data_IF_764580519294
#
_entry.id   IF_764580519294
#
_cell.length_a   1.000
_cell.length_b   1.000
_cell.length_c   1.000
_cell.angle_alpha   90.00
_cell.angle_beta   90.00
_cell.angle_gamma   90.00
#
_symmetry.space_group_name_H-M   'P 1'
#
loop_
_entity.id
_entity.type
_entity.pdbx_description
1 polymer ?
#
# COMPACT_ATOMS: atom_id res chain seq x y z
N UNK A 1 0.09 4.35 -7.22
CA UNK A 1 1.10 3.32 -6.13
C UNK A 1 2.03 4.45 -6.46
N UNK A 2 3.18 4.46 -5.16
CA UNK A 2 4.62 5.35 -5.42
C UNK A 2 5.56 4.77 -7.06
N UNK A 3 5.35 3.53 -7.11
CA UNK A 3 6.12 2.65 -9.03
C UNK A 3 5.04 2.68 -9.91
N UNK A 4 3.92 3.57 -9.78
CA UNK A 4 3.26 3.51 -10.58
C UNK A 4 3.84 3.81 -11.96
N UNK A 5 3.68 2.97 -13.29
CA UNK A 5 3.96 3.17 -14.45
C UNK A 5 5.71 2.26 -14.76
N UNK A 6 5.59 1.67 -13.57
CA UNK A 6 6.65 0.32 -14.00
C UNK A 6 5.93 -0.99 -14.41
N UNK A 7 6.66 -1.84 -14.79
CA UNK A 7 6.21 -3.06 -15.02
C UNK A 7 6.45 -4.17 -13.85
N UNK A 8 5.38 -4.61 -13.38
CA UNK A 8 5.44 -5.55 -12.14
C UNK A 8 4.71 -6.68 -12.39
N UNK A 9 5.27 -7.61 -11.71
CA UNK A 9 4.61 -9.20 -11.45
C UNK A 9 4.12 -9.25 -10.14
N UNK A 10 2.55 -9.27 -10.37
CA UNK A 10 1.48 -9.39 -9.18
C UNK A 10 1.62 -10.53 -8.47
N UNK A 11 1.38 -10.58 -7.46
CA UNK A 11 0.77 -11.84 -6.79
C UNK A 11 -0.34 -11.62 -5.67
N UNK A 12 -1.44 -11.94 -6.13
CA UNK A 12 -2.53 -11.75 -5.83
C UNK A 12 -3.27 -12.31 -4.93
N UNK A 13 -3.56 -12.13 -3.73
CA UNK A 13 -4.24 -13.00 -2.75
C UNK A 13 -5.93 -12.82 -2.58
N UNK A 14 -6.31 -13.77 -2.77
CA UNK A 14 -7.65 -14.20 -3.68
C UNK A 14 -8.66 -14.14 -2.44
N UNK A 15 -8.13 -14.21 -1.20
CA UNK A 15 -9.12 -14.42 0.34
C UNK A 15 -9.75 -15.79 0.23
N UNK A 16 -10.69 -15.75 0.77
CA UNK A 16 -12.20 -16.38 0.63
C UNK A 16 -12.57 -16.76 -0.69
N UNK A 17 -11.96 -15.89 -1.89
CA UNK A 17 -12.72 -16.13 -3.24
C UNK A 17 -12.75 -17.86 -3.88
N UNK A 18 -14.22 -18.63 -3.87
CA UNK A 18 -13.95 -19.67 -4.77
C UNK A 18 -13.30 -20.07 -6.01
N UNK A 19 -12.67 -18.96 -6.15
CA UNK A 19 -11.67 -19.15 -7.84
C UNK A 19 -10.57 -19.53 -7.36
N UNK A 20 -10.24 -18.98 -6.23
CA UNK A 20 -8.83 -19.40 -5.65
C UNK A 20 -7.78 -20.44 -5.81
N UNK A 21 -6.81 -19.92 -6.07
CA UNK A 21 -5.91 -21.29 -6.97
C UNK A 21 -4.73 -21.53 -5.78
N UNK A 22 -5.05 -22.28 -5.24
CA UNK A 22 -4.15 -23.01 -3.99
C UNK A 22 -2.82 -23.25 -4.38
N UNK A 23 -1.48 -22.80 -3.78
CA UNK A 23 -0.76 -22.62 -4.01
C UNK A 23 0.42 -23.37 -2.58
N UNK A 24 1.25 -24.02 -2.87
CA UNK A 24 2.41 -24.62 -1.52
C UNK A 24 3.28 -23.30 -1.73
N UNK A 25 4.25 -22.76 -0.54
CA UNK A 25 5.20 -22.00 -0.46
C UNK A 25 6.39 -22.13 -1.35
N UNK A 26 6.87 -23.76 -1.57
CA UNK A 26 7.99 -23.83 -2.49
C UNK A 26 7.01 -23.81 -3.65
N UNK A 27 6.04 -24.15 -4.49
CA UNK A 27 5.21 -23.91 -5.87
C UNK A 27 5.22 -22.75 -5.77
N UNK A 28 4.64 -21.54 -5.01
CA UNK A 28 5.02 -20.09 -5.80
C UNK A 28 6.49 -19.55 -5.36
N UNK A 29 7.15 -20.03 -4.51
CA UNK A 29 8.90 -19.54 -5.01
C UNK A 29 9.05 -20.10 -6.01
N UNK A 30 9.02 -21.30 -6.70
CA UNK A 30 9.64 -21.56 -7.91
C UNK A 30 8.35 -21.08 -8.72
N UNK A 31 7.90 -21.14 -9.15
CA UNK A 31 7.21 -19.95 -10.02
C UNK A 31 7.76 -18.28 -10.20
N UNK A 32 7.79 -17.45 -8.75
CA UNK A 32 8.39 -16.46 -9.06
C UNK A 32 9.64 -16.56 -9.45
N UNK A 33 10.43 -17.41 -8.93
CA UNK A 33 12.00 -17.60 -9.91
C UNK A 33 12.10 -17.54 -11.37
N UNK A 34 11.07 -18.56 -12.01
CA UNK A 34 11.07 -18.59 -13.17
C UNK A 34 10.29 -17.37 -13.89
N UNK A 35 9.30 -16.91 -13.63
CA UNK A 35 9.12 -15.66 -14.02
C UNK A 35 9.70 -13.91 -13.86
N UNK A 36 10.60 -14.02 -12.81
CA UNK A 36 11.43 -13.23 -12.91
C UNK A 36 12.87 -13.15 -13.64
N UNK A 37 13.09 -14.55 -14.34
CA UNK A 37 14.24 -14.95 -15.05
C UNK A 37 13.55 -14.66 -16.31
N UNK A 38 12.62 -14.81 -16.36
CA UNK A 38 12.09 -14.88 -17.73
C UNK A 38 11.27 -13.22 -18.57
N UNK A 39 10.91 -12.59 -17.61
CA UNK A 39 10.20 -11.16 -18.13
C UNK A 39 11.28 -10.21 -17.49
N UNK A 40 11.37 -9.45 -18.30
CA UNK A 40 11.42 -7.88 -17.80
C UNK A 40 10.70 -7.38 -16.82
N UNK A 41 10.57 -7.62 -15.67
CA UNK A 41 9.82 -6.46 -14.51
C UNK A 41 10.77 -6.37 -13.64
N UNK A 42 10.06 -4.97 -13.14
CA UNK A 42 10.98 -4.24 -11.73
C UNK A 42 10.38 -4.28 -11.14
N UNK A 43 9.75 -5.12 -10.47
CA UNK A 43 9.40 -5.36 -9.44
C UNK A 43 8.04 -6.89 -8.84
N UNK A 44 7.98 -7.29 -7.69
CA UNK A 44 6.80 -8.08 -7.27
C UNK A 44 6.16 -7.45 -6.52
N UNK A 45 5.00 -7.54 -6.83
CA UNK A 45 3.84 -6.67 -5.91
C UNK A 45 2.71 -7.61 -4.81
N UNK A 46 3.19 -8.06 -3.90
CA UNK A 46 2.19 -8.76 -3.04
C UNK A 46 0.91 -7.81 -2.64
N UNK A 47 -0.31 -7.97 -2.93
CA UNK A 47 -1.25 -7.30 -3.33
C UNK A 47 -2.76 -8.05 -3.13
N UNK A 48 -4.04 -8.12 -3.22
CA UNK A 48 -5.42 -8.34 -3.26
C UNK A 48 -5.36 -8.09 -2.02
N UNK A 49 -6.87 -9.09 -1.69
CA UNK A 49 -7.53 -8.72 -0.53
C UNK A 49 -6.74 -9.69 0.68
N UNK A 50 -6.26 -8.70 1.60
CA UNK A 50 -6.07 -9.22 2.94
C UNK A 50 -4.58 -9.55 2.80
N UNK A 51 -3.27 -9.15 2.31
CA UNK A 51 -2.12 -9.98 2.22
C UNK A 51 -1.83 -10.26 3.17
N UNK A 52 -1.79 -9.69 4.41
CA UNK A 52 -1.18 -10.08 5.88
C UNK A 52 -2.28 -11.14 6.63
N UNK A 53 -3.35 -11.85 6.24
CA UNK A 53 -3.58 -12.57 6.79
C UNK A 53 -2.56 -13.88 6.44
N UNK A 54 -2.37 -13.79 5.14
CA UNK A 54 -1.59 -15.06 4.83
C UNK A 54 0.39 -14.93 4.96
N UNK A 55 0.66 -14.05 6.32
CA UNK A 55 2.10 -13.53 6.46
C UNK A 55 2.68 -14.53 7.09
N UNK A 56 2.58 -15.93 7.81
CA UNK A 56 3.35 -16.82 7.48
C UNK A 56 3.87 -17.92 6.01
N UNK A 57 2.67 -17.93 5.52
CA UNK A 57 3.29 -18.14 4.01
C UNK A 57 3.81 -17.04 2.96
N UNK A 58 3.45 -15.83 3.21
CA UNK A 58 4.57 -15.05 2.59
C UNK A 58 5.55 -14.87 3.05
N UNK A 59 6.28 -15.16 4.47
CA UNK A 59 7.52 -15.92 5.66
C UNK A 59 7.75 -16.66 4.98
N UNK A 60 7.33 -18.14 5.11
CA UNK A 60 7.76 -19.08 3.95
C UNK A 60 8.19 -18.64 2.61
N UNK A 61 7.69 -18.00 1.97
CA UNK A 61 8.26 -18.15 0.15
C UNK A 61 9.44 -17.51 0.08
N UNK A 62 9.28 -16.29 0.68
CA UNK A 62 10.61 -15.36 1.16
C UNK A 62 11.76 -15.51 1.70
N UNK A 63 11.88 -16.36 2.99
CA UNK A 63 11.82 -16.85 3.65
C UNK A 63 12.99 -18.19 2.80
N UNK A 64 12.56 -19.08 2.13
CA UNK A 64 12.90 -20.22 1.40
C UNK A 64 13.59 -19.32 -0.09
N UNK A 65 13.33 -18.41 -0.47
CA UNK A 65 13.84 -17.97 -1.79
C UNK A 65 14.45 -16.34 -1.88
N UNK A 66 14.97 -15.76 -2.24
CA UNK A 66 15.64 -14.55 -2.18
C UNK A 66 14.92 -14.05 -3.37
N UNK A 67 13.88 -12.80 -3.06
CA UNK A 67 13.98 -12.33 -4.90
C UNK A 67 15.25 -11.53 -4.79
N UNK A 68 15.53 -11.81 -6.38
CA UNK A 68 16.57 -10.38 -7.30
C UNK A 68 15.76 -9.40 -7.39
N UNK A 69 14.48 -9.07 -7.09
CA UNK A 69 13.59 -7.80 -7.54
C UNK A 69 13.42 -7.36 -6.30
N UNK A 70 12.97 -6.26 -6.13
CA UNK A 70 12.20 -5.74 -5.10
C UNK A 70 10.56 -6.10 -4.68
N UNK A 71 10.52 -6.23 -3.81
CA UNK A 71 9.33 -6.56 -3.34
C UNK A 71 8.69 -5.71 -2.32
N UNK A 72 6.97 -5.31 -3.66
CA UNK A 72 6.54 -4.81 -2.86
C UNK A 72 5.01 -5.42 -1.81
N UNK A 73 5.15 -4.80 -0.53
CA UNK A 73 3.87 -5.48 -0.01
C UNK A 73 2.96 -3.92 0.10
N UNK A 74 1.37 -4.28 -0.52
CA UNK A 74 0.09 -3.73 -0.65
C UNK A 74 -0.21 -4.51 0.73
N UNK A 75 -1.41 -2.96 1.66
CA UNK A 75 -1.77 -3.85 2.72
C UNK A 75 -2.74 -2.47 3.56
N UNK A 76 -3.85 -2.63 3.98
CA UNK A 76 -4.63 -1.48 4.50
C UNK A 76 -4.21 -1.31 6.14
N UNK A 77 -3.19 -1.92 6.60
CA UNK A 77 -2.55 -1.23 7.83
C UNK A 77 -2.82 -1.65 8.91
N UNK A 78 -4.14 -2.99 8.58
CA UNK A 78 -4.70 -3.30 10.02
C UNK A 78 -4.22 -4.31 10.89
N UNK A 79 -2.99 -5.04 10.31
CA UNK A 79 -2.48 -6.17 11.07
C UNK A 79 -1.02 -5.94 10.95
N UNK A 80 -0.76 -4.61 12.49
CA UNK A 80 0.84 -4.56 12.84
C UNK A 80 1.37 -5.61 13.15
N UNK A 81 1.07 -6.64 14.17
CA UNK A 81 1.56 -7.51 14.38
C UNK A 81 2.05 -8.98 13.73
N UNK A 82 1.11 -8.88 12.05
CA UNK A 82 1.55 -9.81 10.96
C UNK A 82 2.02 -9.16 9.82
N UNK A 83 2.64 -7.84 10.05
CA UNK A 83 3.17 -7.06 9.22
C UNK A 83 5.05 -7.10 9.81
N UNK A 84 5.20 -7.28 11.54
CA UNK A 84 6.38 -7.54 11.63
C UNK A 84 6.78 -8.78 11.22
N UNK A 85 6.27 -9.80 11.17
CA UNK A 85 6.74 -11.09 10.71
C UNK A 85 7.10 -10.74 9.02
N UNK A 86 6.64 -10.36 7.72
CA UNK A 86 6.89 -10.06 6.64
C UNK A 86 7.65 -8.92 6.52
N UNK A 87 7.99 -7.87 7.33
CA UNK A 87 8.55 -6.92 7.13
C UNK A 87 9.96 -7.10 6.10
N UNK A 88 10.60 -7.77 6.65
CA UNK A 88 12.54 -8.11 6.53
C UNK A 88 12.34 -8.46 4.99
N UNK A 89 11.29 -9.32 4.27
CA UNK A 89 11.48 -9.97 2.71
C UNK A 89 11.25 -8.64 2.19
N UNK A 90 10.21 -8.08 2.30
CA UNK A 90 9.67 -6.61 1.30
C UNK A 90 11.00 -5.60 1.43
N UNK A 91 10.76 -4.82 0.46
CA UNK A 91 11.72 -3.31 0.17
C UNK A 91 10.64 -2.09 0.17
N UNK A 92 9.98 -2.33 0.24
CA UNK A 92 9.08 -1.24 0.42
C UNK A 92 7.23 -1.96 0.70
N UNK A 93 6.74 -0.73 1.81
CA UNK A 93 5.36 -1.44 2.41
C UNK A 93 4.33 -0.07 1.90
N UNK A 94 3.26 -0.06 0.65
CA UNK A 94 2.58 0.69 0.50
C UNK A 94 1.26 0.39 1.18
N UNK A 95 0.75 1.13 2.47
CA UNK A 95 -0.55 1.39 3.15
C UNK A 95 -1.55 2.15 2.32
N UNK A 96 -2.39 1.14 2.17
CA UNK A 96 -4.06 2.39 1.43
C UNK A 96 -5.15 2.10 2.38
N UNK A 97 -5.33 3.55 3.37
CA UNK A 97 -6.13 3.93 3.73
C UNK A 97 -8.02 4.36 2.95
N UNK A 98 -8.63 3.61 3.16
CA UNK A 98 -9.85 4.29 3.18
C UNK A 98 -10.43 4.67 3.95
N UNK A 99 -11.09 5.97 4.09
CA UNK A 99 -11.87 6.65 5.18
C UNK A 99 -12.90 5.72 5.63
N UNK A 100 -12.86 4.56 6.47
CA UNK A 100 -14.45 4.26 6.92
C UNK A 100 -14.87 5.04 7.88
N UNK A 101 -15.97 4.93 8.29
CA UNK A 101 -16.61 5.85 9.48
C UNK A 101 -16.62 5.29 10.54
N UNK A 102 -14.89 4.46 10.97
CA UNK A 102 -14.65 3.42 11.97
C UNK A 102 -13.70 4.16 12.66
N UNK A 103 -13.27 4.69 13.58
CA UNK A 103 -11.81 5.71 13.83
C UNK A 103 -11.45 4.68 14.32
N UNK A 104 -11.31 3.38 14.93
CA UNK A 104 -10.39 2.92 15.49
C UNK A 104 -9.21 2.18 14.37
N UNK A 105 -9.46 2.15 13.33
CA UNK A 105 -8.29 1.76 12.17
C UNK A 105 -7.35 2.68 12.30
N UNK A 106 -7.67 4.07 12.53
CA UNK A 106 -6.43 4.95 12.42
C UNK A 106 -5.21 4.76 13.54
N UNK A 107 -5.50 3.85 14.41
CA UNK A 107 -4.28 3.09 15.63
C UNK A 107 -3.78 2.59 14.65
N UNK A 108 -4.48 1.35 14.33
CA UNK A 108 -3.68 0.28 14.02
C UNK A 108 -2.78 0.53 12.57
N UNK A 109 -3.10 1.21 11.35
CA UNK A 109 -2.49 1.95 10.58
C UNK A 109 -0.84 2.89 11.23
N UNK A 110 -1.46 3.46 12.05
CA UNK A 110 0.39 3.97 13.02
C UNK A 110 0.78 3.00 13.39
N UNK A 111 0.30 2.53 14.25
CA UNK A 111 1.19 1.34 14.73
C UNK A 111 2.10 0.68 13.31
N UNK A 112 1.65 0.04 12.29
CA UNK A 112 2.22 -0.26 11.33
C UNK A 112 2.91 0.44 10.54
N UNK A 113 2.85 1.87 10.57
CA UNK A 113 3.80 2.64 10.42
C UNK A 113 4.93 2.41 11.19
N UNK A 114 4.82 2.62 12.26
CA UNK A 114 5.45 2.66 13.50
C UNK A 114 6.63 1.63 13.36
N UNK A 115 6.27 -0.09 13.24
CA UNK A 115 6.77 -1.46 12.77
C UNK A 115 7.59 -1.10 11.71
N UNK A 116 6.96 -0.81 10.46
CA UNK A 116 7.75 -0.64 9.40
C UNK A 116 9.24 0.56 9.33
N UNK A 117 8.70 1.70 9.81
CA UNK A 117 9.98 2.77 10.12
C UNK A 117 11.16 2.37 10.99
N UNK A 118 10.58 1.54 12.49
CA UNK A 118 11.86 0.65 12.95
C UNK A 118 12.38 -0.33 12.72
N UNK A 119 11.95 -0.96 11.40
CA UNK A 119 12.62 -1.97 10.83
C UNK A 119 13.53 -1.53 9.07
N UNK A 120 13.61 -0.21 9.06
CA UNK A 120 13.87 0.91 8.45
C UNK A 120 13.51 0.31 7.01
N UNK A 121 12.48 0.01 6.86
CA UNK A 121 11.83 -0.63 5.34
C UNK A 121 11.14 0.47 4.86
N UNK A 122 11.53 0.87 3.36
CA UNK A 122 10.63 1.78 2.61
C UNK A 122 9.08 1.58 2.67
N UNK A 123 8.55 2.58 3.08
CA UNK A 123 7.04 2.71 3.33
C UNK A 123 6.61 4.08 2.72
N UNK A 124 5.13 3.54 2.03
CA UNK A 124 4.22 5.10 1.91
C UNK A 124 2.84 5.02 2.20
N UNK A 125 2.05 5.64 2.66
CA UNK A 125 1.00 6.13 3.23
C UNK A 125 -0.18 6.79 2.11
N UNK A 126 -1.12 5.71 1.44
CA UNK A 126 -2.27 6.33 0.59
C UNK A 126 -3.06 6.79 1.37
N UNK A 127 -3.77 7.88 1.38
CA UNK A 127 -4.75 8.23 1.89
C UNK A 127 -5.50 8.87 1.01
N UNK A 128 -7.14 7.67 0.75
CA UNK A 128 -7.90 7.43 0.32
C UNK A 128 -9.34 8.33 0.51
N UNK A 129 -9.42 9.70 0.57
CA UNK A 129 -10.79 9.86 1.59
C UNK A 129 -12.20 9.62 0.57
N UNK A 130 -13.03 9.77 0.99
CA UNK A 130 -14.28 9.48 0.77
C UNK A 130 -14.91 10.49 1.15
N UNK A 131 -16.54 10.25 0.18
CA UNK A 131 -17.90 10.91 0.47
C UNK A 131 -17.97 11.34 1.56
N UNK A 132 -17.99 12.82 2.37
CA UNK A 132 -18.07 12.84 3.61
C UNK A 132 -16.66 13.05 4.39
N UNK A 133 -15.78 12.45 3.99
CA UNK A 133 -14.44 12.56 5.05
C UNK A 133 -14.23 14.00 5.19
N UNK A 134 -14.03 14.33 6.20
CA UNK A 134 -13.26 16.34 6.30
C UNK A 134 -12.16 16.11 6.01
N UNK A 135 -11.13 17.13 5.70
CA UNK A 135 -10.13 17.51 6.16
C UNK A 135 -9.38 17.25 6.91
N UNK A 136 -10.00 17.99 8.37
CA UNK A 136 -9.49 17.65 9.46
C UNK A 136 -8.91 16.22 10.32
N UNK A 137 -9.74 14.96 9.76
CA UNK A 137 -9.67 13.70 9.53
C UNK A 137 -8.17 13.34 8.63
N UNK A 138 -8.38 13.51 7.64
CA UNK A 138 -7.42 13.56 6.99
C UNK A 138 -5.77 14.19 7.56
N UNK A 139 -5.58 15.50 7.81
CA UNK A 139 -4.55 16.03 8.53
C UNK A 139 -4.22 15.45 9.54
N UNK A 140 -5.60 14.86 10.72
CA UNK A 140 -4.97 14.13 12.11
C UNK A 140 -4.26 13.05 11.63
N UNK A 141 -4.93 12.31 10.44
CA UNK A 141 -3.56 11.36 9.74
C UNK A 141 -2.88 11.75 10.04
N UNK A 142 -2.35 12.32 9.37
CA UNK A 142 -0.90 13.12 8.70
C UNK A 142 0.08 13.51 9.54
N UNK A 143 -0.33 14.27 10.95
CA UNK A 143 0.26 14.69 11.91
C UNK A 143 0.25 13.15 12.76
N UNK A 144 -0.62 11.86 13.05
CA UNK A 144 0.04 10.66 13.90
C UNK A 144 0.57 9.99 12.70
N UNK A 145 0.94 9.97 11.49
CA UNK A 145 1.69 9.11 10.67
C UNK A 145 3.19 10.01 10.87
N UNK A 146 3.23 11.83 10.91
CA UNK A 146 4.42 12.39 10.96
C UNK A 146 4.90 11.48 12.32
N UNK A 147 4.13 11.93 13.05
CA UNK A 147 5.00 11.61 14.64
C UNK A 147 5.37 10.05 14.76
N UNK A 148 4.97 9.02 14.25
CA UNK A 148 5.18 7.51 14.27
C UNK A 148 6.11 7.20 13.01
N UNK A 149 6.34 7.67 11.83
CA UNK A 149 7.45 7.24 10.70
C UNK A 149 7.09 8.84 9.91
N UNK A 150 8.48 9.70 10.58
CA UNK A 150 8.48 10.91 9.95
C UNK A 150 9.35 10.64 8.43
N UNK A 151 9.62 9.71 7.93
CA UNK A 151 10.21 9.19 6.49
C UNK A 151 9.05 8.19 5.85
N UNK A 152 7.73 8.52 5.98
CA UNK A 152 6.45 7.86 5.56
C UNK A 152 6.20 9.11 4.12
N UNK A 153 6.74 8.55 3.02
CA UNK A 153 5.87 9.28 1.84
C UNK A 153 3.95 8.99 1.95
N UNK A 154 4.04 10.36 1.77
CA UNK A 154 2.08 10.24 2.44
C UNK A 154 1.46 11.04 0.92
N UNK A 155 0.59 10.38 0.29
CA UNK A 155 -0.10 10.07 -1.03
C UNK A 155 -1.08 10.53 -0.89
N UNK A 156 -2.03 11.69 -1.16
CA UNK A 156 -3.21 12.21 -1.13
C UNK A 156 -4.11 11.65 -2.42
N UNK A 157 -4.67 10.44 -2.65
CA UNK A 157 -5.42 10.20 -3.59
C UNK A 157 -7.30 10.85 -3.68
N UNK A 158 -7.69 11.68 -4.30
CA UNK A 158 -8.72 12.38 -4.33
C UNK A 158 -10.07 10.97 -4.47
N UNK A 159 -10.84 11.31 -4.21
CA UNK A 159 -12.29 10.68 -4.45
C UNK A 159 -13.01 10.69 -5.62
N UNK A 160 -13.08 9.57 -6.64
CA UNK A 160 -13.37 9.93 -7.43
C UNK A 160 -14.34 11.11 -8.08
N UNK A 161 -13.87 12.20 -8.69
CA UNK A 161 -15.24 12.83 -8.94
C UNK A 161 -16.06 12.83 -9.56
N UNK A 162 -17.16 12.74 -9.16
CA UNK A 162 -18.51 13.06 -10.51
C UNK A 162 -17.52 13.79 -11.64
N UNK A 163 -18.78 14.67 -12.09
CA UNK A 163 -18.22 15.30 -13.38
C UNK A 163 -17.23 16.86 -12.25
N UNK A 164 -17.15 16.39 -11.21
CA UNK A 164 -16.42 17.91 -10.88
C UNK A 164 -14.73 17.02 -10.65
N UNK A 165 -13.72 18.43 -11.57
CA UNK A 165 -12.65 18.38 -11.75
C UNK A 165 -11.55 17.96 -10.46
N UNK A 166 -10.71 17.03 -11.24
CA UNK A 166 -9.61 16.50 -9.56
C UNK A 166 -9.21 18.14 -8.95
N UNK A 167 -8.96 19.08 -10.08
CA UNK A 167 -8.45 20.45 -9.64
C UNK A 167 -9.19 21.21 -8.62
N UNK A 168 -10.42 20.38 -8.08
CA UNK A 168 -11.07 20.90 -6.64
C UNK A 168 -10.02 22.30 -5.84
N UNK A 169 -10.26 23.12 -5.62
CA UNK A 169 -9.67 23.57 -4.87
C UNK A 169 -9.10 23.43 -3.38
N UNK A 170 -10.24 22.74 -2.65
CA UNK A 170 -10.25 21.83 -1.45
C UNK A 170 -9.43 20.82 -1.66
N UNK A 171 -8.75 20.65 -2.98
CA UNK A 171 -7.38 19.48 -2.27
C UNK A 171 -6.28 20.15 -2.18
N UNK A 172 -6.20 21.54 -3.61
CA UNK A 172 -5.13 22.15 -2.82
C UNK A 172 -4.86 22.95 -2.18
N UNK A 173 -5.93 23.34 -1.21
CA UNK A 173 -5.33 23.59 0.34
C UNK A 173 -5.03 22.95 1.10
N UNK A 174 -5.85 21.54 0.98
CA UNK A 174 -5.42 20.33 2.09
C UNK A 174 -4.42 19.88 1.37
N UNK A 175 -3.15 19.66 0.17
CA UNK A 175 -2.08 19.76 -0.17
C UNK A 175 -1.19 20.85 1.09
N UNK A 176 -1.50 21.80 0.66
CA UNK A 176 -1.27 22.73 1.12
C UNK A 176 -0.43 23.08 2.91
N UNK A 177 -2.03 22.39 3.55
CA UNK A 177 -2.08 22.63 4.74
C UNK A 177 -1.09 20.79 5.58
N UNK A 178 -1.22 19.70 4.63
CA UNK A 178 -0.69 18.82 4.88
C UNK A 178 1.02 19.04 4.91
N UNK A 179 1.38 19.25 3.95
CA UNK A 179 2.91 20.11 4.09
C UNK A 179 3.47 20.50 4.83
N UNK A 180 2.54 21.72 5.39
CA UNK A 180 2.86 22.11 6.67
C UNK A 180 3.15 21.61 7.76
N UNK A 181 2.96 20.33 7.74
CA UNK A 181 2.69 18.99 8.84
C UNK A 181 3.62 17.95 8.49
N UNK A 182 3.74 17.53 6.92
CA UNK A 182 4.76 16.80 6.74
C UNK A 182 5.06 16.91 5.27
N UNK A 183 6.41 16.96 5.49
CA UNK A 183 7.38 17.35 4.27
C UNK A 183 7.01 16.19 2.84
N UNK A 184 7.30 15.50 2.75
CA UNK A 184 6.70 14.45 1.90
C UNK A 184 5.41 14.05 1.76
N UNK A 185 4.50 15.39 1.15
CA UNK A 185 2.85 14.83 0.74
C UNK A 185 2.88 15.05 -0.82
N UNK A 186 2.05 14.44 -1.47
CA UNK A 186 2.35 14.27 -2.99
C UNK A 186 0.59 14.19 -2.67
N UNK A 187 0.19 14.70 -4.17
CA UNK A 187 -1.45 14.83 -4.47
C UNK A 187 -1.48 14.07 -5.82
N UNK A 188 -1.83 12.57 -5.43
CA UNK A 188 -2.42 11.89 -7.26
C UNK A 188 -3.50 11.49 -7.34
N UNK A 189 -3.20 12.18 -9.17
CA UNK A 189 -4.05 12.13 -9.84
C UNK A 189 -4.69 10.69 -10.28
N UNK A 190 -5.82 10.58 -10.60
CA UNK A 190 -5.88 9.33 -11.09
C UNK A 190 -6.09 9.85 -12.64
N UNK A 191 -5.66 9.12 -13.08
CA UNK A 191 -5.87 9.19 -14.68
C UNK A 191 -6.84 7.87 -15.10
N UNK A 192 -7.67 8.47 -15.90
CA UNK A 192 -8.49 7.51 -15.74
C UNK A 192 -8.33 6.60 -17.15
N UNK A 193 -8.17 4.79 -16.23
CA UNK A 193 -7.54 3.95 -16.93
C UNK A 193 -8.80 4.13 -18.83
N UNK A 194 -8.07 3.38 -19.54
CA UNK A 194 -8.88 3.47 -21.32
C UNK A 194 -10.22 2.20 -20.41
N UNK A 195 -10.75 2.94 -20.40
CA UNK A 195 -12.47 2.34 -20.57
C UNK A 195 -12.18 0.71 -21.40
N UNK A 196 -11.89 -0.29 -20.96
CA UNK A 196 -12.09 -1.67 -21.60
C UNK A 196 -10.83 -2.40 -21.67
N UNK A 197 -10.41 -3.10 -21.07
CA UNK A 197 -9.03 -4.08 -21.14
C UNK A 197 -9.36 -4.79 -19.70
N UNK A 198 -10.35 -5.82 -19.89
CA UNK A 198 -10.96 -6.84 -18.95
C UNK A 198 -10.19 -7.74 -19.12
#
# INVERSE_FOLDING_TARGET
GVWTGRRQLFVRFAGEAETAVLYSSEMLAKQLERATTQALVHSILLSGRDPLSCAPFIAAVFGSWSSPLPVILESDGQRPEALEEVVRFVTMVQMIWEFADAPSGAERIVASLSAVAAAGTAHALTLAPRDGTSDGQILRLVEQAHAAAPGTKIVIHPAPAGEKSPLDRRYATLLEQATMIHRDVVLAMRIPGPVGTR
#
